data_IF_586517537992
#
_entry.id   IF_586517537992
#
_cell.length_a   1.000
_cell.length_b   1.000
_cell.length_c   1.000
_cell.angle_alpha   90.00
_cell.angle_beta   90.00
_cell.angle_gamma   90.00
#
_symmetry.space_group_name_H-M   'P 1'
#
loop_
_entity.id
_entity.type
_entity.pdbx_description
1 polymer ?
#
# COMPACT_ATOMS: atom_id res chain seq x y z
N UNK A 1 12.96 -11.77 23.59
CA UNK A 1 12.69 -10.54 22.44
C UNK A 1 13.40 -10.64 21.31
N UNK A 2 13.24 -11.31 20.11
CA UNK A 2 14.11 -11.24 19.00
C UNK A 2 14.28 -9.85 18.45
N UNK A 3 15.22 -8.87 18.30
CA UNK A 3 15.58 -7.95 17.60
C UNK A 3 15.38 -8.29 15.85
N UNK A 4 14.69 -7.35 15.02
CA UNK A 4 14.29 -7.75 13.93
C UNK A 4 15.56 -7.14 13.56
N UNK A 5 16.21 -7.36 12.78
CA UNK A 5 17.80 -6.96 12.30
C UNK A 5 17.17 -5.88 11.27
N UNK A 6 17.91 -4.75 11.70
CA UNK A 6 17.62 -3.16 11.09
C UNK A 6 17.95 -3.52 10.14
N UNK A 7 17.36 -3.01 9.21
CA UNK A 7 17.48 -2.83 7.51
C UNK A 7 18.06 -1.90 7.20
N UNK A 8 19.55 -2.40 7.00
CA UNK A 8 21.00 -1.99 6.49
C UNK A 8 21.39 -1.09 5.87
N UNK A 9 20.08 -0.24 5.03
CA UNK A 9 19.86 1.00 4.39
C UNK A 9 18.65 1.78 5.01
N UNK A 10 19.13 2.15 5.66
CA UNK A 10 18.01 3.35 6.12
C UNK A 10 17.87 4.62 5.90
N UNK A 11 17.03 4.71 4.47
CA UNK A 11 17.03 5.74 3.43
C UNK A 11 15.22 5.48 3.61
N UNK A 12 15.03 7.52 4.07
CA UNK A 12 13.78 7.46 4.48
C UNK A 12 13.11 7.41 2.48
N UNK A 13 13.50 7.82 1.62
CA UNK A 13 12.51 8.10 0.36
C UNK A 13 12.76 6.67 -0.15
N UNK A 14 13.71 6.16 0.20
CA UNK A 14 13.78 4.52 -0.33
C UNK A 14 12.26 3.76 0.57
N UNK A 15 12.18 3.85 1.62
CA UNK A 15 11.06 3.39 2.12
C UNK A 15 9.73 3.67 2.26
N UNK A 16 9.53 5.18 1.69
CA UNK A 16 8.79 5.79 1.24
C UNK A 16 8.14 5.52 -0.19
N UNK A 17 9.35 5.60 -0.99
CA UNK A 17 8.46 4.51 -1.81
C UNK A 17 8.34 3.21 -2.10
N UNK A 18 8.33 2.57 -1.65
CA UNK A 18 8.32 1.31 -1.00
C UNK A 18 6.91 0.70 -0.66
N UNK A 19 6.89 1.97 0.63
CA UNK A 19 5.51 2.07 0.92
C UNK A 19 4.22 2.22 0.39
N UNK A 20 4.66 3.07 -1.09
CA UNK A 20 3.90 4.00 -2.19
C UNK A 20 3.22 2.58 -2.93
N UNK A 21 4.55 1.77 -3.30
CA UNK A 21 4.61 0.64 -4.88
C UNK A 21 3.50 -0.22 -3.79
N UNK A 22 3.85 -0.84 -2.68
CA UNK A 22 3.27 -1.49 -2.42
C UNK A 22 1.25 -1.42 -1.80
N UNK A 23 1.50 -0.20 -1.62
CA UNK A 23 -0.08 0.21 -1.63
C UNK A 23 -0.77 0.13 -2.80
N UNK A 24 -0.21 0.67 -3.83
CA UNK A 24 -0.76 0.68 -5.42
C UNK A 24 -0.50 -0.65 -5.99
N UNK A 25 -0.09 -1.28 -6.04
CA UNK A 25 0.27 -2.56 -6.50
C UNK A 25 -1.05 -3.50 -5.70
N UNK A 26 -1.24 -3.18 -4.27
CA UNK A 26 -2.36 -3.80 -3.29
C UNK A 26 -3.65 -3.40 -4.19
N UNK A 27 -3.79 -2.36 -4.31
CA UNK A 27 -5.26 -1.61 -4.82
C UNK A 27 -5.28 -2.79 -5.99
N UNK A 28 -4.78 -3.13 -7.21
CA UNK A 28 -4.74 -3.66 -8.38
C UNK A 28 -4.85 -5.20 -7.70
N UNK A 29 -4.34 -5.79 -7.23
CA UNK A 29 -4.47 -7.26 -6.44
C UNK A 29 -5.70 -7.86 -6.00
N UNK A 30 -6.21 -6.31 -5.16
CA UNK A 30 -7.36 -6.59 -4.07
C UNK A 30 -8.65 -7.07 -5.09
N UNK A 31 -8.46 -5.83 -6.94
CA UNK A 31 -9.49 -6.43 -7.37
C UNK A 31 -9.69 -7.75 -7.53
N UNK A 32 -9.11 -8.69 -8.17
CA UNK A 32 -8.92 -10.09 -8.12
C UNK A 32 -9.68 -10.58 -7.03
N UNK A 33 -9.25 -10.23 -5.87
CA UNK A 33 -9.38 -10.82 -4.48
C UNK A 33 -11.08 -10.95 -4.21
N UNK A 34 -11.31 -9.63 -4.83
CA UNK A 34 -12.53 -8.92 -4.28
C UNK A 34 -13.71 -10.10 -5.33
N UNK A 35 -13.45 -10.20 -6.40
CA UNK A 35 -14.23 -10.90 -7.38
C UNK A 35 -14.13 -12.56 -6.98
N UNK A 36 -12.90 -13.12 -6.75
CA UNK A 36 -12.80 -14.65 -6.28
C UNK A 36 -14.13 -14.77 -5.18
N UNK A 37 -13.66 -13.93 -3.97
CA UNK A 37 -15.01 -13.79 -3.33
C UNK A 37 -16.25 -13.83 -3.17
N UNK A 38 -16.39 -12.97 -4.49
CA UNK A 38 -17.66 -12.73 -4.59
C UNK A 38 -18.00 -13.73 -5.47
N UNK A 39 -17.41 -14.68 -6.19
CA UNK A 39 -18.19 -15.26 -7.07
C UNK A 39 -18.32 -17.11 -6.20
N UNK A 40 -17.03 -17.10 -4.90
CA UNK A 40 -17.48 -18.12 -3.74
C UNK A 40 -18.56 -17.54 -3.15
N UNK A 41 -19.64 -16.56 -3.12
CA UNK A 41 -20.60 -16.19 -2.67
C UNK A 41 -20.39 -15.54 -1.01
N UNK A 42 -18.59 -15.09 -0.61
CA UNK A 42 -18.45 -14.81 0.23
C UNK A 42 -18.33 -13.40 0.28
N UNK A 43 -19.29 -12.52 0.53
CA UNK A 43 -20.03 -11.59 0.81
C UNK A 43 -18.99 -10.54 1.68
N UNK A 44 -19.09 -11.05 2.71
CA UNK A 44 -18.64 -10.59 4.23
C UNK A 44 -16.59 -10.39 3.95
N UNK A 45 -16.13 -11.31 3.22
CA UNK A 45 -14.76 -11.00 2.99
C UNK A 45 -14.68 -9.80 1.50
N UNK A 46 -15.29 -10.07 0.35
CA UNK A 46 -15.36 -9.33 -0.10
C UNK A 46 -15.49 -7.57 0.01
N UNK A 47 -16.58 -7.75 1.18
CA UNK A 47 -16.26 -6.26 1.91
C UNK A 47 -15.51 -5.70 2.59
N UNK A 48 -14.89 -6.51 3.06
CA UNK A 48 -13.40 -6.40 3.91
C UNK A 48 -12.20 -6.05 2.94
N UNK A 49 -12.23 -6.90 1.63
CA UNK A 49 -10.98 -6.68 0.99
C UNK A 49 -11.71 -5.36 0.28
N UNK A 50 -12.79 -4.92 -0.09
CA UNK A 50 -12.87 -3.29 -0.72
C UNK A 50 -12.79 -2.45 0.23
N UNK A 51 -12.84 -2.45 1.19
CA UNK A 51 -11.87 -2.12 2.93
C UNK A 51 -10.99 -1.40 3.07
N UNK A 52 -9.93 -2.33 2.51
CA UNK A 52 -8.86 -2.15 2.25
C UNK A 52 -8.04 -1.64 1.50
N UNK A 53 -8.59 -1.92 0.12
CA UNK A 53 -8.44 -1.41 -1.13
C UNK A 53 -8.83 0.55 -1.23
N UNK A 54 -9.76 0.76 -0.04
CA UNK A 54 -9.94 1.39 -0.10
C UNK A 54 -9.38 2.48 0.50
N UNK A 55 -8.60 1.82 1.78
CA UNK A 55 -7.58 2.72 2.45
C UNK A 55 -5.87 2.64 1.96
N UNK A 56 -5.69 1.77 0.92
CA UNK A 56 -4.31 1.46 -0.18
C UNK A 56 -4.29 2.21 -0.77
N UNK A 57 -5.76 2.39 -1.78
CA UNK A 57 -5.94 3.79 -2.67
C UNK A 57 -5.49 5.11 -1.49
N UNK A 58 -6.12 5.42 -0.81
CA UNK A 58 -5.92 6.49 0.05
C UNK A 58 -4.69 6.89 0.76
N UNK A 59 -3.72 5.52 0.89
CA UNK A 59 -2.38 6.07 1.50
C UNK A 59 -1.40 6.13 0.05
N UNK A 60 -1.70 5.85 -0.88
CA UNK A 60 -0.71 5.62 -2.32
C UNK A 60 -1.17 7.24 -2.81
N UNK A 61 -2.23 7.78 -2.89
CA UNK A 61 -2.46 9.28 -3.06
C UNK A 61 -1.96 10.21 -2.30
N UNK A 62 -2.07 9.95 -0.83
CA UNK A 62 -1.13 10.72 0.36
C UNK A 62 0.66 10.87 0.27
N UNK A 63 0.71 9.23 -0.32
CA UNK A 63 2.70 9.12 -0.64
C UNK A 63 2.91 9.53 -1.73
N UNK A 64 1.95 9.61 -2.66
CA UNK A 64 2.36 10.35 -3.61
C UNK A 64 2.69 12.04 -3.33
N UNK A 65 1.82 12.82 -2.82
CA UNK A 65 1.86 14.31 -2.84
C UNK A 65 3.40 14.28 -1.57
N UNK A 66 3.75 13.28 -0.86
CA UNK A 66 4.69 13.27 -0.16
C UNK A 66 5.99 13.48 -0.79
N UNK A 67 6.24 12.09 -1.49
CA UNK A 67 7.35 12.18 -2.35
C UNK A 67 7.41 13.17 -3.50
N UNK A 68 6.40 13.99 -4.14
CA UNK A 68 6.53 15.13 -4.56
C UNK A 68 7.01 16.20 -4.28
N UNK A 69 6.51 16.71 -2.54
CA UNK A 69 7.30 17.99 -2.15
C UNK A 69 8.70 17.37 -2.07
N UNK A 70 9.02 16.19 -1.98
CA UNK A 70 10.37 15.80 -1.45
C UNK A 70 11.01 16.04 -2.32
N UNK A 71 10.85 15.49 -3.62
CA UNK A 71 11.43 15.53 -4.92
C UNK A 71 12.11 17.19 -5.10
N UNK A 72 11.03 18.14 -4.95
CA UNK A 72 10.78 20.32 -5.45
C UNK A 72 11.87 20.23 -4.44
N UNK A 73 12.21 19.84 -3.47
CA UNK A 73 13.16 20.13 -2.50
C UNK A 73 14.57 20.20 -2.94
N UNK A 74 15.39 21.24 -3.10
CA UNK A 74 16.69 21.27 -3.49
C UNK A 74 17.29 20.61 -2.44
N UNK A 75 18.19 19.40 -2.97
CA UNK A 75 19.40 18.73 -2.19
C UNK A 75 20.22 19.49 -1.47
#
# INVERSE_FOLDING_TARGET
>A
MTDEPQSPVRDKNYNLIWALEASLHNVWKLETYIEDAEREGDEELATWFRKIQHENRKAGEQGKQMLAQRLSEPQ
#
